data_IF_275206538644
#
_entry.id   IF_275206538644
#
_cell.length_a   1.000
_cell.length_b   1.000
_cell.length_c   1.000
_cell.angle_alpha   90.00
_cell.angle_beta   90.00
_cell.angle_gamma   90.00
#
_symmetry.space_group_name_H-M   'P 1'
#
loop_
_entity.id
_entity.type
_entity.pdbx_description
1 polymer ?
#
# COMPACT_ATOMS: atom_id res chain seq x y z
N UNK A 1 0.10 -13.59 -17.64
CA UNK A 1 -0.86 -13.83 -16.43
C UNK A 1 -0.41 -14.90 -15.94
N UNK A 2 -0.16 -16.00 -16.38
CA UNK A 2 -0.07 -17.65 -15.55
C UNK A 2 1.16 -17.58 -15.02
N UNK A 3 2.50 -17.24 -15.46
CA UNK A 3 3.39 -17.86 -15.55
C UNK A 3 3.34 -16.19 -13.96
N UNK A 4 3.02 -15.28 -14.01
CA UNK A 4 3.20 -14.42 -12.73
C UNK A 4 2.31 -15.14 -11.45
N UNK A 5 0.84 -15.66 -12.08
CA UNK A 5 0.10 -16.50 -10.53
C UNK A 5 0.90 -17.50 -10.24
N UNK A 6 1.87 -18.45 -10.86
CA UNK A 6 2.67 -19.39 -10.51
C UNK A 6 3.60 -19.00 -9.34
N UNK A 7 4.18 -17.93 -10.06
CA UNK A 7 5.45 -16.32 -9.45
C UNK A 7 4.56 -16.34 -7.56
N UNK A 8 3.68 -15.51 -7.80
CA UNK A 8 2.77 -15.30 -6.61
C UNK A 8 2.47 -16.17 -5.52
N UNK A 9 1.94 -17.54 -6.33
CA UNK A 9 1.77 -18.60 -5.48
C UNK A 9 2.97 -19.37 -4.99
N UNK A 10 3.87 -19.28 -5.53
CA UNK A 10 5.11 -19.87 -4.56
C UNK A 10 5.31 -18.69 -3.91
N UNK A 11 5.51 -17.61 -3.79
CA UNK A 11 6.03 -16.81 -2.70
C UNK A 11 4.77 -16.85 -1.56
N UNK A 12 3.70 -16.82 -2.09
CA UNK A 12 2.92 -17.02 -0.97
C UNK A 12 2.35 -18.25 -0.51
N UNK A 13 3.16 -19.51 -0.73
CA UNK A 13 3.57 -20.43 0.16
C UNK A 13 4.86 -20.43 0.81
N UNK A 14 6.20 -19.87 0.67
CA UNK A 14 7.36 -19.44 1.43
C UNK A 14 6.93 -18.49 2.17
N UNK A 15 6.33 -17.91 2.04
CA UNK A 15 6.04 -16.58 2.90
C UNK A 15 4.83 -16.84 3.92
N UNK A 16 3.77 -17.42 3.78
CA UNK A 16 3.35 -18.00 5.01
C UNK A 16 3.48 -19.20 5.43
N UNK A 17 4.95 -19.94 5.28
CA UNK A 17 5.75 -20.77 6.24
C UNK A 17 5.83 -20.18 7.48
N UNK A 18 6.54 -18.62 7.51
CA UNK A 18 6.72 -18.33 8.47
C UNK A 18 5.05 -17.56 9.67
N UNK A 19 5.54 -17.87 10.77
CA UNK A 19 4.49 -18.10 12.00
C UNK A 19 3.71 -15.82 11.86
N UNK A 20 5.09 -14.94 11.55
CA UNK A 20 4.43 -13.83 11.56
C UNK A 20 3.65 -13.10 10.27
N UNK A 21 4.01 -13.76 9.32
CA UNK A 21 3.06 -13.56 8.19
C UNK A 21 1.67 -14.28 8.24
N UNK A 22 1.56 -15.43 8.46
CA UNK A 22 0.13 -15.70 9.04
C UNK A 22 -0.37 -15.25 10.15
N UNK A 23 -0.16 -14.56 11.13
CA UNK A 23 -0.47 -13.91 12.25
C UNK A 23 -1.03 -12.83 11.40
N UNK A 24 -0.14 -12.28 11.03
CA UNK A 24 -0.29 -10.21 10.42
C UNK A 24 -1.86 -10.76 9.07
N UNK A 25 -1.63 -11.73 8.65
CA UNK A 25 -2.23 -12.05 6.84
C UNK A 25 -4.09 -10.93 7.10
N UNK A 26 -4.74 -11.52 8.20
CA UNK A 26 -6.16 -11.08 8.40
C UNK A 26 -6.41 -9.37 8.54
N UNK A 27 -4.78 -8.81 8.72
CA UNK A 27 -4.93 -7.12 9.30
C UNK A 27 -4.23 -6.58 8.04
N UNK A 28 -3.99 -7.15 6.66
CA UNK A 28 -3.10 -6.70 5.39
C UNK A 28 -3.78 -5.73 5.48
N UNK A 29 -4.94 -5.31 5.25
CA UNK A 29 -5.76 -4.29 5.04
C UNK A 29 -5.47 -3.13 5.68
N UNK A 30 -5.84 -3.40 7.08
CA UNK A 30 -5.47 -2.54 8.16
C UNK A 30 -4.26 -1.76 8.45
N UNK A 31 -3.22 -2.76 7.80
CA UNK A 31 -2.01 -2.45 8.09
C UNK A 31 -1.64 -1.57 6.92
N UNK A 32 -2.40 -1.65 5.43
CA UNK A 32 -1.78 -1.09 4.48
C UNK A 32 -2.53 -0.01 4.23
N UNK A 33 -3.79 0.24 4.65
CA UNK A 33 -5.00 1.39 4.70
C UNK A 33 -4.70 2.67 5.69
N UNK A 34 -4.38 1.90 6.93
CA UNK A 34 -3.97 2.56 8.19
C UNK A 34 -2.42 3.18 8.13
N UNK A 35 -1.59 2.35 7.40
CA UNK A 35 -0.39 3.08 7.18
C UNK A 35 -0.11 4.32 6.65
N UNK A 36 -0.76 4.20 5.85
CA UNK A 36 -1.42 4.89 4.17
C UNK A 36 -1.99 6.34 4.79
N UNK A 37 -3.30 6.08 5.64
CA UNK A 37 -3.36 6.91 6.67
C UNK A 37 -3.12 7.78 7.13
N UNK A 38 -1.81 6.99 8.25
CA UNK A 38 -0.59 7.47 9.34
C UNK A 38 -0.03 8.67 8.67
N UNK A 39 1.02 8.01 6.81
CA UNK A 39 1.39 9.06 6.43
C UNK A 39 0.53 10.47 5.59
N UNK A 40 -0.39 10.41 5.83
CA UNK A 40 -1.39 11.58 5.37
C UNK A 40 -1.55 12.40 6.16
N UNK A 41 -1.97 11.71 7.22
CA UNK A 41 -2.34 12.29 8.42
C UNK A 41 -0.84 13.50 8.65
N UNK A 42 0.55 12.60 8.56
CA UNK A 42 1.55 13.47 8.97
C UNK A 42 1.82 14.41 7.64
N UNK A 43 1.51 14.67 6.58
CA UNK A 43 1.41 15.43 5.53
C UNK A 43 0.24 16.77 5.90
N UNK A 44 -0.72 16.04 6.06
CA UNK A 44 -1.98 16.89 6.89
C UNK A 44 -1.35 17.77 8.37
N UNK A 45 -1.12 17.52 8.60
CA UNK A 45 -0.11 17.65 10.04
C UNK A 45 0.58 19.23 9.62
N UNK A 46 2.04 18.40 9.17
CA UNK A 46 2.86 19.55 8.36
C UNK A 46 2.24 21.23 7.48
N UNK A 47 1.12 20.60 6.69
CA UNK A 47 0.44 21.70 6.11
C UNK A 47 -0.25 23.21 6.87
N UNK A 48 -1.01 22.52 7.85
CA UNK A 48 -2.41 22.67 8.74
C UNK A 48 -1.16 23.52 10.19
N UNK A 49 -0.39 23.01 10.59
CA UNK A 49 0.43 22.90 11.77
C UNK A 49 1.56 24.42 11.37
N UNK A 50 1.28 25.56 12.25
CA UNK A 50 2.50 26.59 11.96
C UNK A 50 2.96 27.30 13.17
N UNK A 51 2.07 26.61 14.07
CA UNK A 51 2.36 27.04 16.04
C UNK A 51 3.97 26.44 16.27
N UNK A 52 4.44 27.05 16.55
CA UNK A 52 6.04 26.17 17.05
C UNK A 52 5.41 25.16 18.18
N UNK A 53 4.82 25.03 19.09
CA UNK A 53 4.73 23.91 20.27
C UNK A 53 3.72 22.74 19.21
N UNK A 54 3.23 22.95 18.06
CA UNK A 54 2.95 22.41 17.11
C UNK A 54 3.91 21.60 16.92
N UNK A 55 4.58 22.42 16.07
CA UNK A 55 5.77 21.50 15.32
C UNK A 55 6.56 20.82 16.12
N UNK A 56 7.04 21.12 17.06
CA UNK A 56 7.67 19.82 18.29
C UNK A 56 6.62 18.80 18.29
N UNK A 57 5.42 18.80 18.90
CA UNK A 57 4.61 17.54 19.18
C UNK A 57 4.54 16.84 17.68
N UNK A 58 4.51 17.36 16.86
CA UNK A 58 4.65 16.24 15.38
C UNK A 58 5.81 15.62 15.32
N UNK A 59 7.00 16.13 15.68
CA UNK A 59 8.21 15.79 15.65
C UNK A 59 8.41 14.93 16.72
N UNK A 60 8.25 15.43 17.67
CA UNK A 60 8.04 13.95 18.70
C UNK A 60 6.86 12.38 18.38
N UNK A 61 5.54 13.01 17.80
CA UNK A 61 5.06 12.00 17.26
C UNK A 61 5.59 10.73 16.07
N UNK A 62 6.26 11.87 15.26
CA UNK A 62 6.54 11.27 13.94
C UNK A 62 8.12 10.44 13.96
N UNK A 63 8.74 11.16 14.74
CA UNK A 63 10.20 11.40 14.56
C UNK A 63 10.89 10.52 15.78
N UNK A 64 10.28 10.88 17.16
CA UNK A 64 10.74 10.49 18.28
C UNK A 64 10.13 9.32 18.43
N UNK A 65 8.83 8.69 18.22
CA UNK A 65 7.77 7.86 18.49
C UNK A 65 8.04 6.85 17.24
N UNK A 66 9.22 7.14 16.45
CA UNK A 66 8.95 6.93 14.55
C UNK A 66 7.99 6.34 14.31
N UNK A 67 6.87 6.76 14.55
CA UNK A 67 5.66 6.88 13.81
C UNK A 67 5.48 7.18 12.31
N UNK A 68 6.10 7.95 11.58
CA UNK A 68 6.62 8.06 10.47
C UNK A 68 7.14 6.84 9.32
N UNK A 69 8.64 6.30 10.40
CA UNK A 69 8.63 5.31 9.91
C UNK A 69 8.48 3.49 9.91
N UNK A 70 7.88 3.81 11.27
CA UNK A 70 6.29 2.37 11.30
C UNK A 70 5.08 2.57 10.35
N UNK A 71 4.52 3.52 9.82
CA UNK A 71 3.90 3.85 8.72
C UNK A 71 4.38 3.27 7.27
N UNK A 72 5.69 4.32 7.38
CA UNK A 72 6.65 4.09 5.61
C UNK A 72 6.47 2.41 5.12
N UNK A 73 7.46 1.49 6.29
CA UNK A 73 7.12 0.19 5.92
C UNK A 73 6.70 -0.52 6.07
N UNK A 74 4.94 -0.22 7.00
CA UNK A 74 3.63 -0.51 7.43
C UNK A 74 2.80 -0.84 5.75
N UNK A 75 2.88 0.67 5.22
CA UNK A 75 2.85 0.66 4.31
C UNK A 75 2.96 -0.55 3.00
N UNK A 76 4.12 -0.98 2.85
CA UNK A 76 4.87 -2.01 1.84
C UNK A 76 4.74 -3.17 2.38
N UNK A 77 4.75 -3.51 4.18
CA UNK A 77 4.30 -4.61 4.56
C UNK A 77 2.74 -4.97 4.34
N UNK A 78 2.27 -4.40 4.63
CA UNK A 78 0.69 -4.29 3.83
C UNK A 78 0.55 -4.59 2.54
N UNK A 79 1.32 -3.86 1.49
CA UNK A 79 0.48 -4.23 0.46
C UNK A 79 1.62 -5.65 -0.26
N UNK A 80 2.87 -6.20 0.22
CA UNK A 80 3.13 -7.38 -0.07
C UNK A 80 2.25 -8.14 0.49
N UNK A 81 1.46 -8.22 2.08
CA UNK A 81 0.66 -8.88 2.42
C UNK A 81 -0.26 -8.96 1.85
N UNK A 82 -0.72 -8.24 0.83
CA UNK A 82 -2.32 -7.73 0.85
C UNK A 82 -1.92 -8.12 -0.95
N UNK A 83 -0.77 -8.37 -1.67
CA UNK A 83 -0.96 -8.81 -2.80
C UNK A 83 -0.73 -10.69 -2.41
N UNK A 84 -0.04 -10.70 -1.75
CA UNK A 84 -0.23 -12.37 -1.49
C UNK A 84 -1.38 -12.93 -0.70
N UNK A 85 -2.55 -11.93 -0.19
CA UNK A 85 -3.76 -12.34 0.57
C UNK A 85 -4.76 -12.86 -0.62
N UNK A 86 -5.87 -12.86 0.17
CA UNK A 86 -7.41 -12.68 -0.56
C UNK A 86 -7.78 -11.10 -1.08
N UNK A 87 -6.97 -10.26 -0.64
CA UNK A 87 -6.97 -8.67 -0.28
C UNK A 87 -6.49 -7.96 -1.96
N UNK A 88 -6.22 -8.53 -2.65
CA UNK A 88 -5.65 -8.15 -3.70
C UNK A 88 -6.51 -7.23 -4.66
N UNK A 89 -7.82 -7.45 -4.60
CA UNK A 89 -8.46 -6.81 -5.30
C UNK A 89 -8.53 -5.20 -4.87
N UNK A 90 -8.20 -5.14 -3.43
CA UNK A 90 -7.87 -3.79 -2.90
C UNK A 90 -5.98 -2.58 -3.17
N UNK A 91 -5.35 -3.75 -3.70
CA UNK A 91 -4.17 -3.06 -3.79
C UNK A 91 -3.96 -2.27 -4.26
N UNK A 92 -4.44 -1.94 -5.47
CA UNK A 92 -5.21 -1.09 -6.52
C UNK A 92 -5.16 0.00 -5.87
N UNK A 93 -6.01 0.41 -5.24
CA UNK A 93 -6.15 1.38 -4.24
C UNK A 93 -5.70 1.76 -3.54
N UNK A 94 -4.54 0.86 -2.59
CA UNK A 94 -3.43 1.71 -2.07
C UNK A 94 -2.38 2.26 -2.81
N UNK A 95 -2.21 1.55 -3.87
CA UNK A 95 -0.97 1.91 -4.57
C UNK A 95 -1.26 3.58 -5.31
N UNK A 96 -2.69 3.53 -5.45
CA UNK A 96 -2.87 4.74 -5.94
C UNK A 96 -3.06 5.96 -4.96
N UNK A 97 -3.69 5.40 -3.58
CA UNK A 97 -3.73 6.65 -2.95
C UNK A 97 -1.65 6.91 -2.35
N UNK A 98 -0.93 6.44 -2.76
CA UNK A 98 0.46 6.24 -2.31
C UNK A 98 0.94 6.88 -3.18
N UNK A 99 0.21 7.05 -4.68
CA UNK A 99 0.47 7.99 -5.67
C UNK A 99 0.07 9.11 -5.24
N UNK A 100 -0.83 9.48 -5.13
CA UNK A 100 -1.08 10.75 -4.58
C UNK A 100 -0.80 11.22 -3.35
N UNK A 101 -0.28 10.77 -2.80
CA UNK A 101 -0.18 11.16 -1.24
C UNK A 101 2.08 11.59 -1.90
N UNK A 102 2.16 10.79 -2.57
CA UNK A 102 3.50 11.32 -3.02
C UNK A 102 3.48 12.90 -3.82
N UNK A 103 2.28 13.13 -4.52
CA UNK A 103 2.39 14.34 -5.21
C UNK A 103 1.68 15.44 -4.16
N UNK A 104 0.99 15.08 -3.07
CA UNK A 104 0.55 15.89 -2.09
C UNK A 104 1.64 16.59 -1.34
N UNK A 105 1.75 17.91 -1.06
CA UNK A 105 1.15 18.59 -1.51
C UNK A 105 0.58 19.94 -3.25
N UNK A 106 1.10 19.02 -3.79
CA UNK A 106 1.44 20.14 -5.15
C UNK A 106 2.24 20.81 -5.16
N UNK A 107 2.47 21.23 -4.25
CA UNK A 107 3.43 22.25 -4.22
C UNK A 107 4.99 22.28 -5.10
N UNK A 108 5.56 20.96 -4.68
CA UNK A 108 7.42 20.65 -4.50
C UNK A 108 7.38 19.78 -5.99
N UNK A 109 6.66 19.81 -7.13
CA UNK A 109 6.59 18.93 -8.19
C UNK A 109 8.16 18.63 -9.28
N UNK A 110 8.85 18.13 -7.99
CA UNK A 110 10.21 17.48 -8.92
C UNK A 110 10.19 16.41 -9.03
N UNK A 111 11.51 15.94 -10.07
CA UNK A 111 11.17 14.89 -11.08
C UNK A 111 11.03 13.45 -10.17
N UNK A 112 11.34 13.44 -9.09
CA UNK A 112 11.41 12.71 -7.63
C UNK A 112 9.85 11.93 -7.32
N UNK A 113 8.94 13.11 -7.02
CA UNK A 113 7.79 12.51 -6.62
C UNK A 113 7.02 12.15 -7.76
N UNK A 114 7.34 12.88 -9.13
CA UNK A 114 6.90 12.24 -10.27
C UNK A 114 6.85 11.19 -11.22
N UNK A 115 7.84 10.84 -10.58
CA UNK A 115 8.72 9.41 -11.11
C UNK A 115 8.04 8.15 -10.29
N UNK A 116 8.07 8.68 -8.93
CA UNK A 116 7.55 7.87 -7.64
C UNK A 116 6.01 7.54 -7.88
N UNK A 117 5.35 8.12 -8.07
CA UNK A 117 3.32 9.06 -8.12
C UNK A 117 3.60 8.12 -9.81
N UNK A 118 4.36 8.11 -10.48
CA UNK A 118 3.96 7.57 -11.85
C UNK A 118 4.52 5.76 -11.76
N UNK A 119 5.10 5.22 -11.49
CA UNK A 119 5.53 3.64 -11.05
C UNK A 119 4.39 3.25 -10.03
N UNK A 120 3.81 3.77 -8.98
CA UNK A 120 2.85 3.48 -8.47
C UNK A 120 1.25 3.44 -8.57
N UNK A 121 0.87 4.35 -9.71
CA UNK A 121 0.30 4.29 -10.64
C UNK A 121 -0.25 3.66 -11.21
N UNK A 122 0.86 3.12 -12.04
CA UNK A 122 0.97 2.27 -13.23
C UNK A 122 1.40 1.01 -12.38
N UNK A 123 1.66 0.96 -11.35
CA UNK A 123 2.00 -0.64 -10.82
C UNK A 123 -0.11 -0.81 -10.40
N UNK A 124 -0.29 0.23 -9.59
CA UNK A 124 -1.48 -0.14 -9.71
C UNK A 124 -2.55 -0.35 -10.75
N UNK A 125 -2.56 -0.28 -11.71
CA UNK A 125 -3.35 -0.37 -12.94
C UNK A 125 -2.63 -1.52 -13.40
N UNK A 126 -1.79 -2.19 -13.21
CA UNK A 126 -0.97 -3.12 -13.82
C UNK A 126 -2.03 -4.45 -12.70
N UNK A 127 -2.02 -4.26 -11.44
CA UNK A 127 -2.49 -5.01 -10.44
C UNK A 127 -3.82 -5.39 -11.00
N UNK A 128 -4.70 -3.77 -10.88
CA UNK A 128 -6.06 -3.57 -11.14
C UNK A 128 -6.09 -4.96 -12.30
N UNK A 129 -5.52 -4.85 -13.58
CA UNK A 129 -6.28 -5.66 -14.84
C UNK A 129 -6.25 -6.46 -14.61
N UNK A 130 -4.84 -7.28 -13.45
CA UNK A 130 -4.66 -8.70 -13.40
C UNK A 130 -5.40 -9.24 -12.48
N UNK A 131 -6.35 -8.43 -11.59
CA UNK A 131 -7.58 -8.84 -10.18
C UNK A 131 -8.48 -8.82 -11.43
N UNK A 132 -9.08 -8.21 -12.15
CA UNK A 132 -10.22 -8.12 -13.10
C UNK A 132 -10.00 -9.47 -14.48
N UNK A 133 -8.68 -9.80 -14.70
CA UNK A 133 -8.88 -10.95 -15.69
C UNK A 133 -8.98 -12.34 -15.13
N UNK A 134 -8.58 -12.23 -13.52
CA UNK A 134 -8.97 -13.44 -12.45
C UNK A 134 -9.98 -13.72 -11.98
N UNK A 135 -10.65 -12.89 -11.67
CA UNK A 135 -12.33 -12.70 -11.83
C UNK A 135 -13.00 -13.08 -12.81
N UNK A 136 -12.74 -12.88 -13.81
CA UNK A 136 -13.48 -13.07 -15.34
C UNK A 136 -13.17 -14.49 -15.60
N UNK A 137 -11.88 -15.44 -15.14
CA UNK A 137 -12.08 -16.60 -15.91
C UNK A 137 -12.77 -17.46 -14.37
N UNK A 138 -12.41 -16.96 -13.29
CA UNK A 138 -13.69 -18.25 -12.09
C UNK A 138 -15.30 -18.04 -12.61
N UNK A 139 -15.38 -17.02 -12.63
CA UNK A 139 -17.48 -16.20 -13.37
C UNK A 139 -17.46 -17.27 -14.94
N UNK A 140 -16.55 -17.25 -15.39
CA UNK A 140 -16.62 -18.57 -16.62
C UNK A 140 -16.95 -19.88 -16.48
N UNK A 141 -15.72 -20.11 -15.38
CA UNK A 141 -15.60 -21.67 -14.97
C UNK A 141 -17.18 -22.10 -14.36
N UNK A 142 -17.46 -21.05 -13.33
CA UNK A 142 -18.74 -21.31 -12.73
C UNK A 142 -19.95 -21.76 -13.56
N UNK A 143 -19.96 -21.02 -15.05
CA UNK A 143 -21.05 -21.21 -15.52
C UNK A 143 -21.12 -22.19 -16.89
N UNK A 144 -19.86 -22.77 -16.62
CA UNK A 144 -20.10 -23.90 -17.41
C UNK A 144 -19.75 -25.49 -17.06
N UNK A 145 -20.13 -25.01 -15.47
CA UNK A 145 -19.74 -26.54 -14.80
C UNK A 145 -21.15 -26.63 -13.98
#
# INVERSE_FOLDING_TARGET
MQQFAVVVKEIRTFLTSFKIVRLLQPYQLHILFGALGLLFLEELLLQFVNSFDGINAMYTIFYDIPLHLIAFYGFYVGAWLTLIGGGIKYLPYGLWGYAFLALFPFESLTLFPIVQAAIYAVGGYFVFRYVQTSIGKSDTTSLNA
#
